data_IF_675377057596
#
_entry.id   IF_675377057596
#
_cell.length_a   1.000
_cell.length_b   1.000
_cell.length_c   1.000
_cell.angle_alpha   90.00
_cell.angle_beta   90.00
_cell.angle_gamma   90.00
#
_symmetry.space_group_name_H-M   'P 1'
#
loop_
_entity.id
_entity.type
_entity.pdbx_description
1 polymer ?
#
# COMPACT_ATOMS: atom_id res chain seq x y z
N UNK A 1 72.79 -15.27 -38.05
CA UNK A 1 72.12 -13.58 -38.32
C UNK A 1 70.47 -13.73 -38.23
N UNK A 2 69.92 -13.22 -36.55
CA UNK A 2 69.05 -13.32 -36.44
C UNK A 2 67.84 -12.08 -37.03
N UNK A 3 66.92 -12.82 -37.61
CA UNK A 3 66.13 -12.25 -37.94
C UNK A 3 64.85 -12.14 -37.01
N UNK A 4 64.78 -11.42 -35.91
CA UNK A 4 63.37 -11.13 -34.97
C UNK A 4 61.87 -10.55 -35.93
N UNK A 5 61.13 -11.23 -35.77
CA UNK A 5 60.22 -11.05 -36.22
C UNK A 5 58.77 -11.76 -35.82
N UNK A 6 58.42 -10.97 -34.64
CA UNK A 6 56.91 -11.21 -33.68
C UNK A 6 57.17 -9.48 -32.81
N UNK A 7 55.98 -8.84 -33.43
CA UNK A 7 54.80 -8.49 -32.52
C UNK A 7 55.03 -6.47 -32.53
N UNK A 8 53.77 -6.30 -34.06
CA UNK A 8 53.39 -5.26 -33.81
C UNK A 8 51.93 -5.37 -34.06
N UNK A 9 50.84 -6.65 -33.76
CA UNK A 9 49.92 -6.64 -33.57
C UNK A 9 49.47 -6.70 -31.77
N UNK A 10 50.33 -7.39 -30.88
CA UNK A 10 49.39 -7.61 -30.17
C UNK A 10 49.53 -6.47 -29.09
N UNK A 11 50.55 -5.03 -29.32
CA UNK A 11 50.38 -3.72 -28.85
C UNK A 11 49.19 -2.78 -29.35
N UNK A 12 48.79 -2.98 -30.97
CA UNK A 12 48.09 -2.80 -31.38
C UNK A 12 46.13 -2.91 -30.78
N UNK A 13 46.19 -3.96 -30.51
CA UNK A 13 45.15 -4.84 -29.96
C UNK A 13 45.28 -4.23 -28.49
N UNK A 14 45.67 -4.35 -27.32
CA UNK A 14 45.93 -4.00 -26.30
C UNK A 14 45.49 -2.67 -26.29
N UNK A 15 46.22 -1.61 -27.19
CA UNK A 15 45.98 -0.39 -27.38
C UNK A 15 44.02 0.01 -27.79
N UNK A 16 43.89 -0.94 -28.67
CA UNK A 16 42.32 -0.83 -28.77
C UNK A 16 41.67 -1.68 -27.58
N UNK A 17 41.84 -2.17 -26.59
CA UNK A 17 41.38 -2.39 -25.34
C UNK A 17 40.97 -1.87 -24.42
N UNK A 18 41.93 -0.66 -24.12
CA UNK A 18 42.38 0.54 -23.25
C UNK A 18 41.45 1.69 -24.12
N UNK A 19 41.19 1.67 -25.00
CA UNK A 19 40.67 2.65 -25.72
C UNK A 19 38.94 2.50 -25.52
N UNK A 20 38.46 1.67 -25.35
CA UNK A 20 37.28 0.94 -25.54
C UNK A 20 36.59 0.65 -24.06
N UNK A 21 37.87 0.35 -23.05
CA UNK A 21 37.73 0.57 -21.85
C UNK A 21 37.51 2.40 -21.29
N UNK A 22 38.19 3.15 -21.81
CA UNK A 22 38.30 4.85 -22.06
C UNK A 22 36.54 5.07 -22.14
N UNK A 23 36.56 4.91 -23.10
CA UNK A 23 35.14 4.89 -24.29
C UNK A 23 34.13 4.76 -22.96
N UNK A 24 33.92 3.94 -22.76
CA UNK A 24 33.05 2.52 -21.93
C UNK A 24 33.05 3.61 -20.28
N UNK A 25 34.40 3.61 -19.96
CA UNK A 25 34.44 4.31 -18.61
C UNK A 25 34.10 5.76 -18.65
N UNK A 26 33.76 6.76 -19.76
CA UNK A 26 33.59 8.00 -20.10
C UNK A 26 31.97 7.79 -20.83
N UNK A 27 31.26 6.50 -21.38
CA UNK A 27 29.88 6.71 -21.33
C UNK A 27 29.38 6.43 -20.01
N UNK A 28 29.79 5.39 -18.92
CA UNK A 28 29.36 5.66 -17.85
C UNK A 28 29.85 6.99 -16.90
N UNK A 29 30.61 7.71 -16.58
CA UNK A 29 30.42 8.77 -16.34
C UNK A 29 29.65 9.91 -17.29
N UNK A 30 28.94 9.66 -18.35
CA UNK A 30 28.15 10.66 -19.03
C UNK A 30 26.93 10.44 -18.50
N UNK A 31 26.71 9.07 -18.13
CA UNK A 31 25.30 8.54 -17.36
C UNK A 31 24.94 9.26 -16.22
N UNK A 32 25.97 8.96 -15.52
CA UNK A 32 26.24 9.27 -13.96
C UNK A 32 25.73 10.91 -13.63
N UNK A 33 26.82 11.18 -15.10
CA UNK A 33 26.50 12.90 -14.63
C UNK A 33 25.41 13.61 -15.12
N UNK A 34 24.84 12.90 -16.18
CA UNK A 34 23.16 13.15 -16.71
C UNK A 34 21.99 12.76 -15.94
N UNK A 35 22.08 11.77 -14.63
CA UNK A 35 21.35 11.58 -13.58
C UNK A 35 21.74 12.55 -12.25
N UNK A 36 22.47 13.28 -12.39
CA UNK A 36 22.94 14.41 -11.16
C UNK A 36 22.36 15.78 -11.84
N UNK A 37 22.31 16.09 -13.54
CA UNK A 37 21.89 17.67 -13.77
C UNK A 37 20.22 17.65 -13.52
N UNK A 38 19.31 16.78 -13.02
CA UNK A 38 18.13 16.80 -12.79
C UNK A 38 17.36 16.10 -11.66
N UNK A 39 18.74 16.70 -10.77
CA UNK A 39 18.35 16.57 -9.11
C UNK A 39 17.74 14.59 -9.28
N UNK A 40 18.34 13.99 -10.13
CA UNK A 40 17.71 12.42 -9.43
C UNK A 40 16.57 12.35 -9.97
N UNK A 41 15.68 13.22 -10.99
CA UNK A 41 14.57 12.59 -11.20
C UNK A 41 14.24 13.03 -12.70
N UNK A 42 12.91 12.84 -13.30
CA UNK A 42 12.70 13.10 -14.52
C UNK A 42 11.68 14.45 -14.12
N UNK A 43 12.47 15.61 -14.97
CA UNK A 43 12.10 17.14 -14.80
C UNK A 43 11.03 17.50 -16.03
N UNK A 44 9.79 17.89 -15.80
CA UNK A 44 9.21 18.45 -17.03
C UNK A 44 8.90 19.71 -16.52
N UNK A 45 9.18 21.14 -17.61
CA UNK A 45 8.26 22.47 -17.39
C UNK A 45 7.89 22.74 -18.01
N UNK A 46 6.22 22.92 -17.90
CA UNK A 46 5.27 23.70 -18.87
C UNK A 46 4.94 24.98 -18.18
N UNK A 47 4.42 25.99 -19.30
CA UNK A 47 4.72 27.13 -18.90
C UNK A 47 3.67 27.80 -17.46
N UNK A 48 2.80 26.80 -17.25
CA UNK A 48 2.76 26.95 -15.93
C UNK A 48 2.60 25.91 -14.91
N UNK A 49 3.29 24.68 -14.79
CA UNK A 49 3.17 23.07 -14.17
C UNK A 49 4.85 22.56 -14.52
N UNK A 50 5.02 22.62 -13.34
CA UNK A 50 6.53 21.58 -13.24
C UNK A 50 6.54 20.07 -12.34
N UNK A 51 6.64 19.36 -12.92
CA UNK A 51 6.57 18.10 -12.86
C UNK A 51 7.75 17.24 -12.36
N UNK A 52 7.96 16.65 -11.49
CA UNK A 52 9.23 15.84 -10.79
C UNK A 52 8.67 14.38 -10.87
N UNK A 53 9.41 13.71 -11.79
CA UNK A 53 9.08 12.07 -11.48
C UNK A 53 10.52 11.44 -11.17
N UNK A 54 10.07 11.21 -9.52
CA UNK A 54 10.99 11.00 -8.93
C UNK A 54 10.83 8.99 -8.91
N UNK A 55 9.80 8.82 -9.62
CA UNK A 55 9.82 7.21 -9.42
C UNK A 55 10.79 6.35 -9.84
N UNK A 56 11.24 5.11 -8.77
CA UNK A 56 11.89 3.75 -9.12
C UNK A 56 13.61 4.77 -9.05
N UNK A 57 13.85 5.41 -8.11
CA UNK A 57 15.16 6.37 -7.73
C UNK A 57 15.34 6.33 -6.73
N UNK A 58 16.81 5.98 -6.61
CA UNK A 58 17.24 5.67 -5.01
C UNK A 58 18.23 6.91 -4.96
N UNK A 59 18.85 7.93 -5.55
CA UNK A 59 19.26 8.63 -5.40
C UNK A 59 18.43 10.17 -5.86
N UNK A 60 18.08 11.16 -5.05
CA UNK A 60 17.31 12.14 -5.38
C UNK A 60 17.74 13.46 -4.87
N UNK A 61 18.15 14.07 -4.88
CA UNK A 61 18.49 15.51 -4.68
C UNK A 61 17.78 16.13 -4.04
N UNK A 62 17.18 16.25 -3.09
CA UNK A 62 16.02 17.33 -2.96
C UNK A 62 16.04 18.65 -2.51
N UNK A 63 17.36 18.91 -2.11
CA UNK A 63 18.03 20.15 -2.34
C UNK A 63 17.90 21.17 -3.44
N UNK A 64 18.38 20.37 -4.63
CA UNK A 64 18.10 20.57 -6.38
C UNK A 64 16.67 20.87 -6.59
N UNK A 65 15.91 19.69 -5.60
CA UNK A 65 14.85 19.72 -6.47
C UNK A 65 14.09 20.82 -5.95
N UNK A 66 13.78 21.20 -4.48
CA UNK A 66 13.61 22.49 -3.81
C UNK A 66 13.54 23.58 -4.69
N UNK A 67 14.52 23.54 -5.28
CA UNK A 67 14.50 24.79 -6.38
C UNK A 67 14.42 24.59 -7.70
N UNK A 68 14.02 23.85 -8.38
CA UNK A 68 13.25 23.11 -9.40
C UNK A 68 11.72 24.04 -9.23
N UNK A 69 11.06 23.91 -7.53
CA UNK A 69 9.35 24.34 -7.07
C UNK A 69 8.75 23.34 -7.95
N UNK A 70 8.93 21.98 -7.86
CA UNK A 70 7.70 21.26 -8.73
C UNK A 70 6.32 21.79 -8.11
N UNK A 71 5.39 21.70 -9.11
CA UNK A 71 3.64 21.62 -8.30
C UNK A 71 3.44 20.35 -8.31
N UNK A 72 3.78 19.20 -9.06
CA UNK A 72 3.51 17.74 -9.61
C UNK A 72 4.75 17.24 -8.60
N UNK A 73 4.94 16.38 -7.50
CA UNK A 73 6.12 15.61 -7.24
C UNK A 73 5.68 13.73 -7.18
N UNK A 74 6.04 13.30 -7.83
CA UNK A 74 6.46 11.71 -7.31
C UNK A 74 7.15 11.37 -6.73
N UNK A 75 7.55 10.25 -6.15
CA UNK A 75 8.31 9.26 -5.46
C UNK A 75 7.36 7.83 -5.21
N UNK A 76 7.41 7.18 -6.38
CA UNK A 76 6.68 5.49 -6.19
C UNK A 76 7.41 5.00 -6.55
N UNK A 77 7.08 3.84 -5.90
CA UNK A 77 8.19 2.92 -6.19
C UNK A 77 9.37 3.18 -5.70
N UNK A 78 9.86 3.77 -4.25
CA UNK A 78 11.11 3.94 -3.91
C UNK A 78 11.48 3.27 -2.67
N UNK A 79 10.22 2.46 -2.07
CA UNK A 79 10.98 1.33 -0.56
C UNK A 79 11.11 2.49 0.20
N UNK A 80 10.45 3.31 0.05
CA UNK A 80 10.19 4.66 1.44
C UNK A 80 9.43 3.72 2.16
N UNK A 81 10.60 3.91 3.59
CA UNK A 81 9.40 3.33 5.01
C UNK A 81 9.30 4.24 5.53
N UNK A 82 9.42 5.75 5.45
CA UNK A 82 9.24 6.67 5.84
C UNK A 82 9.04 8.15 4.81
N UNK A 83 8.18 9.31 5.35
CA UNK A 83 8.39 10.01 4.15
C UNK A 83 9.43 11.25 4.66
N UNK A 84 10.13 11.48 2.92
CA UNK A 84 11.28 11.85 3.31
C UNK A 84 11.03 13.13 4.00
N UNK A 85 12.69 13.94 5.26
CA UNK A 85 11.37 14.81 6.18
C UNK A 85 12.20 16.25 5.14
N UNK A 86 13.39 15.84 4.47
CA UNK A 86 13.34 17.29 3.56
C UNK A 86 12.42 17.79 2.41
N UNK A 87 10.90 16.99 2.09
CA UNK A 87 9.71 17.58 1.95
C UNK A 87 9.78 18.44 2.65
N UNK A 88 9.68 18.99 4.22
CA UNK A 88 9.11 19.57 5.31
C UNK A 88 10.89 20.42 5.37
N UNK A 89 11.15 20.04 5.54
CA UNK A 89 12.41 21.14 5.88
C UNK A 89 13.16 22.02 4.66
N UNK A 90 12.94 21.61 3.48
CA UNK A 90 12.81 22.43 2.40
C UNK A 90 11.91 23.08 1.56
N UNK A 91 12.04 24.24 0.71
CA UNK A 91 11.00 24.84 -0.06
C UNK A 91 10.49 23.74 -0.88
N UNK A 92 9.42 22.85 -0.54
CA UNK A 92 8.38 22.32 -1.13
C UNK A 92 6.76 23.04 -1.00
N UNK A 93 6.81 24.02 -0.52
CA UNK A 93 5.30 24.62 -0.16
C UNK A 93 4.58 25.03 -1.37
N UNK A 94 5.06 24.85 -2.14
CA UNK A 94 4.50 25.11 -3.69
C UNK A 94 3.43 23.56 -4.49
N UNK A 95 4.17 22.54 -3.89
CA UNK A 95 3.90 21.10 -4.23
C UNK A 95 2.10 21.25 -4.50
N UNK A 96 1.32 21.03 -5.27
CA UNK A 96 0.06 20.74 -4.96
C UNK A 96 -0.20 18.96 -4.92
N UNK A 97 0.37 18.68 -6.17
CA UNK A 97 0.11 17.25 -6.02
C UNK A 97 1.29 16.45 -5.21
N UNK A 98 1.04 15.55 -4.67
CA UNK A 98 2.28 14.57 -3.67
C UNK A 98 2.03 13.16 -4.08
N UNK A 99 2.53 12.12 -4.59
CA UNK A 99 2.22 10.56 -5.13
C UNK A 99 3.37 9.93 -4.44
N UNK A 100 3.14 9.50 -3.00
CA UNK A 100 4.38 8.13 -2.31
C UNK A 100 3.52 7.30 -2.45
N UNK A 101 2.72 6.85 -3.52
CA UNK A 101 2.04 5.54 -3.52
C UNK A 101 3.43 4.14 -4.14
N UNK A 102 2.91 2.84 -3.57
CA UNK A 102 3.67 2.11 -4.05
C UNK A 102 5.00 2.24 -2.82
N UNK A 103 4.79 2.66 -1.89
CA UNK A 103 6.09 2.53 -0.80
C UNK A 103 5.88 1.65 0.50
N UNK A 104 6.55 1.32 1.38
CA UNK A 104 6.69 0.86 2.71
C UNK A 104 6.38 1.46 3.93
N UNK A 105 5.94 2.93 3.54
CA UNK A 105 5.95 3.83 4.38
C UNK A 105 4.83 3.37 5.84
N UNK A 106 4.89 3.65 6.92
CA UNK A 106 4.42 2.66 8.08
C UNK A 106 3.30 4.31 8.91
N UNK A 107 4.16 4.87 8.95
CA UNK A 107 3.74 6.07 9.36
C UNK A 107 3.65 7.58 8.86
N UNK A 108 2.57 8.57 9.11
CA UNK A 108 2.85 9.37 8.60
C UNK A 108 3.87 10.73 9.52
N UNK A 109 4.33 11.74 9.16
CA UNK A 109 4.75 12.64 10.33
C UNK A 109 3.96 13.70 11.08
N UNK A 110 4.43 13.55 12.52
CA UNK A 110 3.43 13.98 12.86
C UNK A 110 3.33 15.53 13.29
N UNK A 111 2.44 16.41 12.91
CA UNK A 111 2.23 17.91 12.40
C UNK A 111 3.22 17.95 11.46
N UNK A 112 3.76 17.36 10.19
CA UNK A 112 4.58 17.89 8.94
C UNK A 112 4.15 18.61 7.93
N UNK A 113 2.62 17.60 7.52
CA UNK A 113 2.11 17.81 6.25
C UNK A 113 1.71 19.16 6.06
N UNK A 114 1.55 20.66 7.59
CA UNK A 114 1.40 21.69 7.32
C UNK A 114 1.80 22.42 6.57
N UNK A 115 3.72 21.91 6.32
CA UNK A 115 4.52 22.59 5.57
C UNK A 115 4.28 22.92 3.99
N UNK A 116 3.59 21.72 3.53
CA UNK A 116 2.77 21.53 2.02
C UNK A 116 2.03 22.96 2.02
N UNK A 117 2.18 23.67 1.95
CA UNK A 117 1.18 24.99 2.27
C UNK A 117 -0.16 24.96 0.94
N UNK A 118 0.67 24.75 -0.50
CA UNK A 118 -0.50 24.74 -1.64
C UNK A 118 -0.74 22.99 -2.02
N UNK A 119 -0.79 22.39 -1.07
CA UNK A 119 -0.52 20.70 -0.88
C UNK A 119 -2.72 20.52 -1.47
N UNK A 120 -2.78 19.92 -2.61
CA UNK A 120 -3.73 19.53 -3.12
C UNK A 120 -4.56 18.57 -3.30
N UNK A 121 -3.33 17.49 -3.57
CA UNK A 121 -3.54 15.43 -3.68
C UNK A 121 -3.08 15.54 -2.96
N UNK A 122 -2.74 14.14 -2.14
CA UNK A 122 -1.96 13.39 -1.57
C UNK A 122 -2.69 11.89 -1.58
N UNK A 123 -1.11 11.04 -2.31
CA UNK A 123 -1.34 9.88 -2.43
C UNK A 123 -0.19 8.59 -1.65
N UNK A 124 -1.30 8.20 -0.81
CA UNK A 124 0.07 7.56 -0.57
C UNK A 124 -0.99 6.16 -0.37
N UNK A 125 -1.62 5.76 -0.86
CA UNK A 125 -2.26 4.18 -1.46
C UNK A 125 -0.64 3.41 -1.77
N UNK A 126 -1.20 1.89 -1.31
CA UNK A 126 -0.03 0.78 -1.10
C UNK A 126 0.88 0.92 -0.63
N UNK A 127 0.85 1.06 0.66
CA UNK A 127 1.66 1.53 1.53
C UNK A 127 1.55 0.81 2.71
N UNK A 128 2.03 0.59 4.06
CA UNK A 128 2.12 0.07 5.06
C UNK A 128 1.14 1.22 6.08
N UNK A 129 0.16 1.87 5.99
CA UNK A 129 0.05 2.58 7.59
C UNK A 129 -0.63 1.87 8.08
N UNK A 130 -0.74 2.07 9.03
CA UNK A 130 -1.63 1.63 10.26
C UNK A 130 -2.15 1.97 10.92
N UNK A 131 -2.13 3.53 11.93
CA UNK A 131 -3.41 3.88 12.31
C UNK A 131 -3.93 5.42 11.23
N UNK A 132 -4.96 4.54 11.12
CA UNK A 132 -6.06 5.93 10.38
C UNK A 132 -6.05 7.50 10.77
N UNK A 133 -6.22 7.36 12.10
CA UNK A 133 -6.03 8.88 12.90
C UNK A 133 -5.00 9.62 12.36
N UNK A 134 -3.64 8.91 12.23
CA UNK A 134 -2.87 10.47 11.67
C UNK A 134 -3.23 10.98 10.25
N UNK A 135 -4.35 10.49 9.44
CA UNK A 135 -4.98 11.14 8.40
C UNK A 135 -5.54 12.23 8.92
N UNK A 136 -5.90 12.25 9.97
CA UNK A 136 -6.63 13.94 10.42
C UNK A 136 -5.52 14.99 10.65
N UNK A 137 -4.67 15.35 10.71
CA UNK A 137 -3.43 15.80 10.38
C UNK A 137 -3.41 16.80 9.36
N UNK A 138 -3.95 15.62 8.02
CA UNK A 138 -3.78 16.55 6.94
C UNK A 138 -4.96 17.64 6.90
N UNK A 139 -5.18 18.74 6.48
CA UNK A 139 -5.88 19.68 6.47
C UNK A 139 -7.08 18.93 5.43
N UNK A 140 -8.23 19.48 5.97
CA UNK A 140 -9.52 19.12 5.08
C UNK A 140 -9.65 19.44 3.40
N UNK A 141 -8.83 20.67 3.31
CA UNK A 141 -9.41 20.79 1.29
C UNK A 141 -8.64 19.96 0.61
N UNK A 142 -7.33 18.90 1.42
CA UNK A 142 -6.48 17.76 0.38
C UNK A 142 -7.43 16.84 0.13
N UNK A 143 -7.09 16.38 -0.99
CA UNK A 143 -7.94 14.82 -1.05
C UNK A 143 -6.86 13.99 -1.12
N UNK A 144 -7.19 12.77 -0.38
CA UNK A 144 -6.10 11.65 -0.13
C UNK A 144 -6.74 10.41 -0.32
N UNK A 145 -5.62 9.77 -1.26
CA UNK A 145 -6.09 8.28 -1.51
C UNK A 145 -4.81 7.39 -0.83
N UNK A 146 -5.54 6.60 0.10
CA UNK A 146 -5.35 6.13 1.07
C UNK A 146 -5.36 4.58 0.82
N UNK A 147 -6.17 3.78 -0.70
CA UNK A 147 -6.50 2.27 -0.71
C UNK A 147 -4.72 1.58 -0.63
N UNK A 148 -5.26 0.29 -0.12
CA UNK A 148 -4.03 -0.87 -0.08
C UNK A 148 -3.22 -0.59 1.30
N UNK A 149 -3.26 -0.15 2.30
CA UNK A 149 -2.79 0.41 3.51
C UNK A 149 -3.51 -1.11 4.55
N UNK A 150 -2.70 -0.95 5.69
CA UNK A 150 -2.89 -2.32 6.62
C UNK A 150 -3.45 -1.55 8.08
N UNK A 151 -4.27 -0.40 7.68
CA UNK A 151 -5.34 0.34 8.92
C UNK A 151 -5.83 -0.76 9.59
N UNK A 152 -5.36 -0.39 10.90
CA UNK A 152 -6.18 -1.06 12.16
C UNK A 152 -7.07 0.00 12.75
N UNK A 153 -8.52 -0.48 12.31
CA UNK A 153 -9.42 0.23 13.03
C UNK A 153 -10.45 -0.17 14.41
N UNK A 154 -9.99 1.03 15.21
CA UNK A 154 -10.99 0.99 16.32
C UNK A 154 -12.38 1.67 16.09
N UNK A 155 -13.37 0.34 16.65
CA UNK A 155 -15.14 1.16 16.06
C UNK A 155 -15.59 1.50 17.48
N UNK A 156 -14.87 1.87 18.26
CA UNK A 156 -14.83 2.88 19.82
C UNK A 156 -14.75 4.55 19.37
N UNK A 157 -13.34 4.47 18.50
CA UNK A 157 -13.18 5.84 18.40
C UNK A 157 -14.04 6.53 17.24
N UNK A 158 -14.46 7.77 17.98
CA UNK A 158 -15.85 8.43 17.05
C UNK A 158 -14.86 9.49 15.67
N UNK A 159 -13.92 9.97 15.92
CA UNK A 159 -12.79 10.68 14.67
C UNK A 159 -12.96 9.72 14.03
N UNK A 160 -13.51 8.55 13.79
CA UNK A 160 -12.78 7.63 12.99
C UNK A 160 -13.84 7.51 11.75
N UNK A 161 -14.88 7.86 12.40
CA UNK A 161 -16.56 7.90 11.37
C UNK A 161 -16.24 9.09 10.64
N UNK A 162 -16.00 10.32 11.16
CA UNK A 162 -15.56 11.22 10.82
C UNK A 162 -14.98 11.09 9.58
N UNK A 163 -13.32 11.11 9.53
CA UNK A 163 -12.47 10.82 8.69
C UNK A 163 -13.15 10.06 7.95
N UNK A 164 -13.42 9.16 7.72
CA UNK A 164 -14.42 7.91 6.94
C UNK A 164 -15.22 8.35 5.97
N UNK A 165 -15.84 9.41 6.73
CA UNK A 165 -17.42 10.39 5.81
C UNK A 165 -16.48 11.57 4.89
N UNK A 166 -15.45 12.01 5.61
CA UNK A 166 -14.44 13.16 4.98
C UNK A 166 -14.11 12.15 3.54
N UNK A 167 -13.28 11.19 3.76
CA UNK A 167 -12.60 10.67 2.80
C UNK A 167 -13.85 10.24 1.68
N UNK A 168 -15.10 9.46 2.24
CA UNK A 168 -15.97 9.10 1.21
C UNK A 168 -16.24 10.61 0.14
N UNK A 169 -16.54 11.72 0.84
CA UNK A 169 -16.80 13.00 -0.19
C UNK A 169 -15.96 13.62 -0.48
N UNK A 170 -15.01 12.92 -0.87
CA UNK A 170 -13.95 13.35 -2.03
C UNK A 170 -14.24 13.20 -3.43
N UNK A 171 -13.75 13.96 -4.38
CA UNK A 171 -14.32 14.39 -5.26
C UNK A 171 -13.95 13.50 -6.42
N UNK A 172 -12.51 13.52 -6.68
CA UNK A 172 -12.05 12.76 -7.94
C UNK A 172 -11.93 11.06 -7.40
N UNK A 173 -12.20 10.82 -6.13
CA UNK A 173 -12.19 9.32 -5.54
C UNK A 173 -13.04 9.06 -4.71
N UNK A 174 -14.20 8.39 -4.61
CA UNK A 174 -15.19 7.85 -3.85
C UNK A 174 -14.30 6.31 -3.39
N UNK A 175 -13.78 6.69 -2.25
CA UNK A 175 -13.17 5.75 -1.44
C UNK A 175 -14.09 5.40 -0.02
N UNK A 176 -13.51 4.31 0.57
CA UNK A 176 -14.20 3.91 2.14
C UNK A 176 -12.40 3.47 2.24
N UNK A 177 -12.41 4.01 3.60
CA UNK A 177 -11.48 3.59 4.37
C UNK A 177 -11.53 2.37 4.70
N UNK A 178 -10.66 1.06 4.23
CA UNK A 178 -10.70 -0.21 4.44
C UNK A 178 -9.82 -0.91 5.53
N UNK A 179 -10.12 -1.57 6.67
CA UNK A 179 -9.76 -1.85 7.71
C UNK A 179 -9.20 -3.55 7.77
N UNK A 180 -7.90 -3.51 8.38
CA UNK A 180 -7.50 -4.99 8.35
C UNK A 180 -8.43 -5.63 9.19
N UNK A 181 -8.82 -6.98 8.78
CA UNK A 181 -9.34 -8.06 9.25
C UNK A 181 -8.64 -8.63 10.54
N UNK A 182 -9.48 -8.53 11.55
CA UNK A 182 -8.38 -9.56 13.24
C UNK A 182 -8.13 -10.76 12.84
N UNK A 183 -8.25 -11.63 11.86
CA UNK A 183 -8.68 -12.93 11.64
C UNK A 183 -7.15 -13.60 11.02
N UNK A 184 -6.37 -13.58 10.53
CA UNK A 184 -5.55 -14.15 9.57
C UNK A 184 -4.28 -13.29 9.49
N UNK A 185 -3.30 -14.13 9.61
CA UNK A 185 -1.76 -13.52 9.01
C UNK A 185 -1.54 -13.69 7.22
N UNK A 186 -1.57 -12.07 6.78
CA UNK A 186 -1.10 -11.44 6.08
C UNK A 186 -1.65 -11.34 4.75
N UNK A 187 -2.84 -12.28 4.63
CA UNK A 187 -2.91 -12.60 2.72
C UNK A 187 -4.28 -12.00 2.71
N UNK A 188 -4.46 -10.69 2.81
CA UNK A 188 -5.30 -8.87 2.22
C UNK A 188 -6.66 -9.82 2.12
N UNK A 189 -7.32 -9.14 3.50
CA UNK A 189 -8.93 -9.36 3.30
C UNK A 189 -9.46 -7.94 3.81
N UNK A 190 -9.12 -6.48 3.88
CA UNK A 190 -8.96 -5.48 4.02
C UNK A 190 -10.48 -5.34 3.74
N UNK A 191 -11.53 -4.99 4.68
CA UNK A 191 -12.93 -4.50 4.66
C UNK A 191 -12.90 -3.35 5.13
N UNK A 192 -14.57 -2.54 4.05
CA UNK A 192 -14.09 -1.52 4.55
C UNK A 192 -15.07 -1.15 6.31
N UNK A 193 -14.55 0.47 6.74
CA UNK A 193 -15.05 0.50 8.16
C UNK A 193 -15.96 -0.05 8.53
N UNK A 194 -17.13 0.80 7.44
CA UNK A 194 -18.45 0.44 8.09
C UNK A 194 -18.82 -0.97 8.23
N UNK A 195 -18.56 -1.91 7.25
CA UNK A 195 -18.82 -3.12 7.46
C UNK A 195 -17.94 -4.02 8.54
N UNK A 196 -16.71 -3.39 9.08
CA UNK A 196 -15.76 -3.91 9.93
C UNK A 196 -16.79 -3.57 11.50
N UNK A 197 -17.37 -2.38 11.37
CA UNK A 197 -18.00 -1.51 12.64
C UNK A 197 -19.39 -2.22 12.76
N UNK A 198 -20.05 -2.54 11.68
CA UNK A 198 -21.47 -2.81 11.34
C UNK A 198 -21.17 -4.44 11.53
N UNK A 199 -19.96 -5.18 11.43
CA UNK A 199 -19.86 -6.47 12.05
C UNK A 199 -20.32 -6.50 13.43
N UNK A 200 -21.27 -6.56 13.98
CA UNK A 200 -21.17 -7.55 15.30
C UNK A 200 -20.54 -8.54 15.61
N UNK A 201 -19.80 -8.58 16.50
CA UNK A 201 -19.16 -10.09 16.76
C UNK A 201 -20.26 -11.19 16.70
N UNK A 202 -20.50 -12.27 15.92
CA UNK A 202 -21.12 -13.07 16.32
C UNK A 202 -20.71 -13.43 17.62
N UNK A 203 -20.96 -13.11 19.20
CA UNK A 203 -21.32 -13.77 20.48
C UNK A 203 -22.16 -14.86 20.63
N UNK A 204 -23.36 -14.87 19.35
CA UNK A 204 -24.60 -15.87 20.27
C UNK A 204 -25.27 -16.42 18.71
N UNK A 205 -24.34 -16.95 17.58
CA UNK A 205 -25.12 -17.71 16.69
C UNK A 205 -24.69 -18.77 16.77
N UNK A 206 -23.46 -19.55 17.54
CA UNK A 206 -23.22 -20.68 18.12
C UNK A 206 -24.62 -21.67 18.82
N UNK A 207 -25.27 -21.13 19.54
CA UNK A 207 -26.24 -21.26 20.10
C UNK A 207 -27.40 -21.94 19.19
N UNK A 208 -28.14 -20.80 18.67
CA UNK A 208 -29.09 -21.25 17.32
C UNK A 208 -28.58 -22.44 16.55
N UNK A 209 -27.46 -22.33 16.13
CA UNK A 209 -27.06 -23.96 14.99
C UNK A 209 -27.19 -25.25 16.52
N UNK A 210 -26.48 -24.87 17.27
CA UNK A 210 -26.62 -25.96 18.48
C UNK A 210 -27.88 -26.36 18.91
N UNK A 211 -29.06 -25.52 18.70
CA UNK A 211 -30.00 -25.60 19.35
C UNK A 211 -31.43 -26.24 18.00
N UNK A 212 -30.80 -26.00 16.77
CA UNK A 212 -31.40 -26.67 15.61
C UNK A 212 -30.47 -27.85 15.13
N UNK A 213 -29.42 -28.41 16.11
CA UNK A 213 -28.33 -29.61 15.71
C UNK A 213 -29.19 -30.62 17.38
N UNK A 214 -29.68 -30.26 18.28
CA UNK A 214 -30.02 -30.47 19.56
C UNK A 214 -31.70 -31.02 18.97
N UNK A 215 -32.27 -30.12 18.56
CA UNK A 215 -33.72 -30.17 18.29
C UNK A 215 -33.81 -31.14 16.92
N UNK A 216 -32.72 -31.64 16.02
CA UNK A 216 -32.89 -32.51 14.92
C UNK A 216 -32.37 -34.06 15.76
N UNK A 217 -31.65 -33.97 16.45
CA UNK A 217 -31.23 -35.39 17.63
C UNK A 217 -32.45 -35.98 18.18
N UNK A 218 -33.30 -34.87 18.68
CA UNK A 218 -34.46 -35.10 19.92
C UNK A 218 -35.11 -35.90 18.68
N UNK A 219 -36.10 -35.32 17.68
CA UNK A 219 -36.69 -35.79 16.62
C UNK A 219 -36.74 -37.17 16.07
N UNK A 220 -34.95 -37.80 15.47
CA UNK A 220 -34.24 -38.75 15.89
C UNK A 220 -34.52 -39.58 16.76
N UNK A 221 -34.46 -39.54 17.86
CA UNK A 221 -34.85 -40.53 18.82
C UNK A 221 -35.66 -40.66 19.21
N UNK A 222 -36.99 -39.28 19.81
CA UNK A 222 -38.33 -39.86 19.16
C UNK A 222 -38.64 -41.07 18.09
N UNK A 223 -38.80 -41.14 16.38
CA UNK A 223 -38.53 -41.32 15.95
C UNK A 223 -37.90 -42.83 15.86
N UNK A 224 -37.36 -43.04 16.38
CA UNK A 224 -36.81 -44.60 16.95
C UNK A 224 -37.10 -45.14 18.43
N UNK A 225 -37.66 -44.37 18.46
CA UNK A 225 -38.73 -45.09 20.07
C UNK A 225 -40.03 -45.23 19.53
N UNK A 226 -40.27 -44.28 18.31
CA UNK A 226 -41.76 -44.83 17.62
C UNK A 226 -42.00 -46.36 16.91
N UNK A 227 -40.60 -46.52 16.15
CA UNK A 227 -40.31 -47.16 15.47
C UNK A 227 -40.42 -48.84 15.97
N UNK A 228 -39.53 -48.26 17.12
CA UNK A 228 -39.50 -49.43 17.92
C UNK A 228 -40.59 -50.08 18.40
N UNK A 229 -41.54 -49.12 19.12
CA UNK A 229 -42.75 -49.94 19.75
C UNK A 229 -43.51 -50.57 18.69
N UNK A 230 -43.41 -49.72 17.77
CA UNK A 230 -44.45 -50.36 17.05
C UNK A 230 -43.89 -51.38 16.00
N UNK A 231 -42.60 -51.68 15.93
CA UNK A 231 -42.02 -53.09 16.17
C UNK A 231 -42.40 -54.02 17.04
N UNK A 232 -42.09 -53.52 18.36
CA UNK A 232 -42.63 -54.38 19.25
C UNK A 232 -44.44 -55.25 18.84
N UNK A 233 -45.37 -53.99 19.04
CA UNK A 233 -46.54 -53.88 19.12
C UNK A 233 -46.68 -55.04 17.54
N UNK A 234 -46.23 -55.16 16.46
CA UNK A 234 -46.29 -56.35 15.28
C UNK A 234 -45.72 -57.25 16.12
N UNK A 235 -44.53 -57.66 16.65
CA UNK A 235 -44.01 -58.84 17.29
C UNK A 235 -44.52 -59.42 18.04
N UNK A 236 -45.26 -58.73 18.91
CA UNK A 236 -46.49 -59.22 20.03
C UNK A 236 -47.74 -59.81 19.05
N UNK A 237 -48.09 -59.31 18.43
CA UNK A 237 -49.37 -59.47 17.41
C UNK A 237 -49.16 -60.91 16.77
N UNK A 238 -47.96 -61.05 16.01
CA UNK A 238 -47.78 -62.08 15.04
C UNK A 238 -46.86 -63.32 16.10
N UNK A 239 -47.01 -63.16 17.49
CA UNK A 239 -46.49 -63.96 18.39
C UNK A 239 -47.77 -65.05 18.96
N UNK A 240 -48.35 -63.80 18.96
CA UNK A 240 -50.37 -64.29 19.90
C UNK A 240 -50.89 -65.45 18.61
N UNK A 241 -50.31 -65.48 17.49
CA UNK A 241 -51.62 -66.89 16.52
C UNK A 241 -50.36 -67.68 16.54
#
# INVERSE_FOLDING_TARGET
MTLNNKQPHSTIYQKCIKMKLVILFLTLIRMVTQGIENCGCHLISNQNERTADCSNRFEINYDCLSHFKPTELTLKNNGLTEIPPQLFHYNFNNVQQLDLSYNAIKNLPDNSMHFLEDLKTFNVSCNSLKNPLELLAIRNDVEIFIANNVFKCNCEEPKLFELNERIKKQKKQKTTLYCLRDDLNETQKSIPLTAKCNNPEEPQQHWKQKAIQMGIVVIICVAILIFAKIIQDVWYACHET
#
